data_IF_451900042131
#
_entry.id   IF_451900042131
#
_cell.length_a   1.000
_cell.length_b   1.000
_cell.length_c   1.000
_cell.angle_alpha   90.00
_cell.angle_beta   90.00
_cell.angle_gamma   90.00
#
_symmetry.space_group_name_H-M   'P 1'
#
loop_
_entity.id
_entity.type
_entity.pdbx_description
1 polymer ?
#
# COMPACT_ATOMS: atom_id res chain seq x y z
N UNK A 1 -27.33 -9.14 -23.93
CA UNK A 1 -26.77 -8.04 -23.96
C UNK A 1 -25.29 -8.29 -23.02
N UNK A 2 -24.30 -8.35 -23.69
CA UNK A 2 -22.99 -9.02 -22.85
C UNK A 2 -22.31 -7.39 -22.64
N UNK A 3 -22.34 -6.82 -21.54
CA UNK A 3 -21.33 -5.77 -20.53
C UNK A 3 -20.37 -5.53 -20.81
N UNK A 4 -19.68 -5.08 -21.51
CA UNK A 4 -17.93 -4.77 -21.90
C UNK A 4 -17.58 -4.09 -20.69
N UNK A 5 -17.26 -4.45 -19.58
CA UNK A 5 -16.41 -4.18 -18.84
C UNK A 5 -15.04 -3.70 -19.00
N UNK A 6 -15.06 -2.17 -19.02
CA UNK A 6 -13.66 -1.52 -19.33
C UNK A 6 -12.70 -2.26 -18.69
N UNK A 7 -12.18 -2.66 -19.69
CA UNK A 7 -10.55 -3.07 -19.69
C UNK A 7 -9.98 -1.80 -19.27
N UNK A 8 -9.40 -1.52 -18.11
CA UNK A 8 -8.47 -0.80 -16.92
C UNK A 8 -7.17 -0.59 -17.44
N UNK A 9 -6.67 -0.05 -18.73
CA UNK A 9 -5.34 -0.07 -19.32
C UNK A 9 -3.71 0.07 -18.26
N UNK A 10 -3.61 -0.90 -17.73
CA UNK A 10 -1.88 -0.99 -17.13
C UNK A 10 -1.39 -0.34 -18.04
N UNK A 11 -0.49 0.87 -17.87
CA UNK A 11 0.66 1.10 -18.78
C UNK A 11 1.90 0.96 -17.87
N UNK A 12 2.75 0.11 -18.01
CA UNK A 12 4.16 0.03 -17.07
C UNK A 12 5.13 0.83 -17.58
N UNK A 13 5.59 1.94 -16.74
CA UNK A 13 6.26 2.54 -16.93
C UNK A 13 6.04 4.31 -16.75
N UNK A 14 6.70 5.11 -16.39
CA UNK A 14 6.92 6.79 -16.04
C UNK A 14 6.32 7.02 -16.58
N UNK A 15 6.66 6.62 -18.18
CA UNK A 15 5.19 7.42 -19.12
C UNK A 15 4.28 6.88 -19.89
N UNK A 16 3.46 7.07 -18.33
CA UNK A 16 1.89 7.08 -18.19
C UNK A 16 1.42 7.95 -17.60
N UNK A 17 2.06 8.60 -16.72
CA UNK A 17 1.71 9.39 -15.62
C UNK A 17 1.23 10.74 -16.66
N UNK A 18 -0.12 11.23 -15.90
CA UNK A 18 -0.93 12.10 -16.14
C UNK A 18 -0.49 13.14 -15.77
N UNK A 19 0.28 13.92 -17.31
CA UNK A 19 0.94 15.81 -17.14
C UNK A 19 -0.04 16.67 -16.15
N UNK A 20 0.48 17.60 -15.64
CA UNK A 20 -0.48 18.58 -14.55
C UNK A 20 -0.10 20.06 -15.18
N UNK A 21 -0.91 20.82 -15.78
CA UNK A 21 -0.28 22.25 -15.44
C UNK A 21 0.39 22.79 -14.28
N UNK A 22 1.48 23.47 -14.31
CA UNK A 22 2.49 24.13 -13.14
C UNK A 22 1.50 25.01 -12.32
N UNK A 23 0.50 25.76 -12.67
CA UNK A 23 -0.53 26.66 -12.56
C UNK A 23 -1.50 25.65 -11.65
N UNK A 24 -1.87 24.72 -11.75
CA UNK A 24 -2.81 23.86 -11.16
C UNK A 24 -2.86 23.30 -9.75
N UNK A 25 -4.03 23.26 -8.80
CA UNK A 25 -4.14 23.53 -7.10
C UNK A 25 -4.08 22.05 -7.14
N UNK A 26 -3.20 20.86 -6.60
CA UNK A 26 -3.04 19.87 -6.55
C UNK A 26 -3.33 19.49 -4.87
N UNK A 27 -4.43 18.15 -5.00
CA UNK A 27 -4.56 17.60 -3.93
C UNK A 27 -3.90 16.03 -3.31
N UNK A 28 -2.92 16.17 -2.20
CA UNK A 28 -2.40 14.71 -2.35
C UNK A 28 -3.51 13.93 -1.09
N UNK A 29 -3.36 13.02 -0.99
CA UNK A 29 -4.27 11.53 0.10
C UNK A 29 -3.13 10.87 0.16
N UNK A 30 -3.37 10.17 1.58
CA UNK A 30 -2.96 9.03 1.49
C UNK A 30 -4.30 8.14 1.41
N UNK A 31 -4.65 7.18 0.18
CA UNK A 31 -5.28 5.86 0.72
C UNK A 31 -4.89 4.98 1.24
N UNK A 32 -5.82 3.97 1.95
CA UNK A 32 -5.66 2.74 2.02
C UNK A 32 -6.56 2.11 1.36
N UNK A 33 -6.62 0.85 1.29
CA UNK A 33 -7.23 0.00 0.85
C UNK A 33 -6.55 -1.30 1.07
N UNK A 34 -8.05 -2.73 0.90
CA UNK A 34 -7.43 -4.48 1.54
C UNK A 34 -6.24 -4.79 0.28
N UNK A 35 -6.25 -4.48 -0.92
CA UNK A 35 -5.69 -4.93 -2.02
C UNK A 35 -5.04 -4.18 -2.86
N UNK A 36 -4.09 -4.01 -3.18
CA UNK A 36 -3.43 -3.53 -5.01
C UNK A 36 -4.87 -3.90 -5.61
N UNK A 37 -4.22 -2.78 -6.61
CA UNK A 37 -5.21 -3.06 -7.64
C UNK A 37 -5.51 -3.76 -8.49
N UNK A 38 -4.30 -4.92 -8.83
CA UNK A 38 -3.97 -5.27 -9.79
C UNK A 38 -4.14 -6.95 -8.91
N UNK A 39 -4.52 -7.60 -7.54
CA UNK A 39 -5.11 -8.48 -6.50
C UNK A 39 -5.88 -8.98 -8.13
N UNK A 40 -5.38 -10.37 -8.56
CA UNK A 40 -6.93 -11.05 -8.80
C UNK A 40 -8.44 -11.42 -7.48
N UNK A 41 -9.55 -11.04 -8.58
CA UNK A 41 -10.54 -11.05 -8.28
C UNK A 41 -10.77 -12.22 -7.60
N UNK A 42 -10.58 -13.70 -7.52
CA UNK A 42 -10.18 -15.03 -6.75
C UNK A 42 -9.67 -15.04 -5.51
N UNK A 43 -8.75 -14.04 -5.64
CA UNK A 43 -7.92 -14.18 -4.43
C UNK A 43 -8.73 -12.80 -3.02
N UNK A 44 -9.32 -11.82 -3.71
CA UNK A 44 -9.91 -10.89 -2.78
C UNK A 44 -11.42 -12.00 -2.59
N UNK A 45 -12.16 -12.62 -3.06
CA UNK A 45 -13.32 -13.74 -3.04
C UNK A 45 -12.67 -14.71 -1.87
N UNK A 46 -11.55 -14.93 -1.89
CA UNK A 46 -11.43 -15.89 -0.85
C UNK A 46 -11.33 -15.38 0.35
N UNK A 47 -10.33 -14.06 0.50
CA UNK A 47 -10.32 -13.23 2.12
C UNK A 47 -11.45 -13.01 2.51
N UNK A 48 -12.47 -13.09 1.59
CA UNK A 48 -13.83 -12.81 2.24
C UNK A 48 -14.34 -11.01 2.74
N UNK A 49 -15.43 -11.00 2.55
CA UNK A 49 -16.17 -9.53 2.42
C UNK A 49 -15.73 -8.80 3.64
N UNK A 50 -15.39 -9.39 4.66
CA UNK A 50 -14.91 -8.62 6.11
C UNK A 50 -13.55 -8.31 6.34
N UNK A 51 -12.66 -8.91 5.18
CA UNK A 51 -10.95 -8.61 5.04
C UNK A 51 -11.30 -7.46 3.70
N UNK A 52 -12.10 -7.42 2.87
CA UNK A 52 -12.13 -6.59 2.02
C UNK A 52 -12.78 -4.91 2.35
N UNK A 53 -13.95 -5.28 3.65
CA UNK A 53 -14.41 -4.04 4.21
C UNK A 53 -13.28 -3.62 5.03
N UNK A 54 -12.42 -4.18 5.94
CA UNK A 54 -11.61 -3.67 7.13
C UNK A 54 -10.06 -3.99 7.10
N UNK A 55 -9.73 -4.94 6.46
CA UNK A 55 -8.04 -5.15 6.07
C UNK A 55 -7.93 -3.89 5.57
N UNK A 56 -6.68 -3.57 5.96
CA UNK A 56 -5.46 -2.32 5.62
C UNK A 56 -4.22 -3.18 5.41
N UNK A 57 -3.96 -3.40 4.26
CA UNK A 57 -2.71 -4.43 3.98
C UNK A 57 -1.85 -3.40 2.79
N UNK A 58 -2.77 -2.18 1.91
CA UNK A 58 -2.05 -1.60 0.85
C UNK A 58 -2.47 -0.29 1.42
N UNK A 59 -1.32 0.92 0.48
CA UNK A 59 -1.48 2.01 0.51
C UNK A 59 -1.51 2.76 -1.20
N UNK A 60 -2.20 4.01 -1.31
CA UNK A 60 -1.44 4.79 -2.43
C UNK A 60 -1.64 6.24 -2.43
N UNK A 61 -1.13 6.86 -3.14
CA UNK A 61 -0.89 8.13 -2.68
C UNK A 61 -1.92 8.69 -3.70
N UNK A 62 -3.41 9.04 -3.29
CA UNK A 62 -4.17 9.71 -4.12
C UNK A 62 -3.81 11.23 -4.89
N UNK A 63 -3.85 11.71 -5.81
CA UNK A 63 -3.58 12.94 -6.57
C UNK A 63 -5.35 13.50 -7.17
N UNK A 64 -5.81 14.40 -6.69
CA UNK A 64 -6.65 15.20 -7.09
C UNK A 64 -5.97 16.47 -7.95
N UNK A 65 -6.21 16.95 -8.95
CA UNK A 65 -6.36 18.56 -9.70
C UNK A 65 -7.86 18.47 -9.26
N UNK A 66 -8.06 19.99 -8.25
CA UNK A 66 -8.90 20.62 -8.24
C UNK A 66 -9.17 22.02 -8.99
N UNK A 67 -8.58 21.83 -10.13
CA UNK A 67 -8.34 22.93 -11.29
C UNK A 67 -9.20 22.23 -12.50
N UNK A 68 -9.38 21.01 -12.94
CA UNK A 68 -9.64 20.03 -13.97
C UNK A 68 -10.37 19.07 -13.84
N UNK A 69 -10.35 18.76 -12.28
CA UNK A 69 -11.10 17.87 -11.46
C UNK A 69 -10.92 16.37 -11.83
N UNK A 70 -9.58 16.08 -12.10
CA UNK A 70 -9.14 15.35 -12.67
C UNK A 70 -8.17 13.93 -11.37
N UNK A 71 -8.56 13.07 -10.76
CA UNK A 71 -8.06 12.25 -9.99
C UNK A 71 -7.57 10.80 -10.24
N UNK A 72 -6.86 10.29 -9.85
CA UNK A 72 -5.79 9.38 -10.14
C UNK A 72 -5.15 8.42 -8.82
N UNK A 73 -4.18 7.55 -8.74
CA UNK A 73 -3.61 7.05 -7.75
C UNK A 73 -2.02 6.78 -8.22
N UNK A 74 -0.92 6.79 -7.63
CA UNK A 74 0.50 6.50 -7.55
C UNK A 74 0.44 5.62 -6.80
N UNK A 75 0.64 4.04 -7.41
CA UNK A 75 0.99 2.86 -6.78
C UNK A 75 2.05 2.00 -6.76
N UNK A 76 2.81 1.62 -5.59
CA UNK A 76 3.65 0.73 -5.53
C UNK A 76 3.83 -0.76 -6.27
N UNK A 77 3.59 -1.57 -6.86
CA UNK A 77 2.23 -2.88 -6.52
C UNK A 77 3.79 -4.06 -7.31
N UNK A 78 3.25 -4.63 -7.07
CA UNK A 78 3.87 -6.05 -7.88
C UNK A 78 3.14 -6.79 -9.05
N UNK A 79 4.31 -6.39 -10.24
CA UNK A 79 3.86 -7.07 -11.55
C UNK A 79 2.88 -8.55 -11.23
N UNK A 80 2.88 -8.92 -10.60
CA UNK A 80 2.14 -10.73 -9.95
C UNK A 80 1.83 -10.40 -8.34
N UNK A 81 0.93 -10.15 -8.33
CA UNK A 81 0.70 -10.03 -6.66
C UNK A 81 1.40 -11.68 -6.46
N UNK A 82 0.43 -13.00 -6.83
CA UNK A 82 0.45 -14.09 -6.10
C UNK A 82 2.20 -14.57 -6.08
N UNK A 83 3.19 -14.66 -7.10
CA UNK A 83 4.02 -14.95 -7.02
C UNK A 83 4.98 -13.94 -6.42
N UNK A 84 4.82 -12.79 -6.40
CA UNK A 84 5.53 -12.09 -4.74
C UNK A 84 4.92 -12.32 -3.81
N UNK A 85 3.97 -12.81 -3.20
CA UNK A 85 3.87 -13.65 -2.05
C UNK A 85 4.68 -14.77 -1.34
N UNK A 86 4.24 -15.66 -2.99
CA UNK A 86 5.01 -16.69 -2.51
C UNK A 86 5.89 -17.34 -3.37
N UNK A 87 7.02 -17.92 -3.39
CA UNK A 87 8.16 -17.78 -4.30
C UNK A 87 7.84 -19.39 -5.21
N UNK A 88 8.10 -19.35 -6.29
CA UNK A 88 7.80 -20.74 -7.11
C UNK A 88 9.30 -21.60 -7.24
N UNK A 89 8.82 -22.67 -6.64
CA UNK A 89 10.19 -23.94 -7.58
C UNK A 89 10.43 -24.02 -8.78
N UNK A 90 11.58 -23.52 -9.50
CA UNK A 90 12.21 -23.76 -10.64
C UNK A 90 12.40 -25.62 -10.58
N UNK A 91 11.81 -26.19 -10.94
CA UNK A 91 12.45 -27.80 -11.11
C UNK A 91 13.56 -28.10 -12.09
N UNK A 92 13.74 -27.43 -12.43
CA UNK A 92 14.54 -27.81 -14.18
C UNK A 92 16.24 -27.26 -13.20
N UNK A 93 16.23 -26.01 -12.49
CA UNK A 93 17.12 -25.21 -11.90
C UNK A 93 17.25 -25.79 -10.19
N UNK A 94 16.30 -26.62 -9.84
CA UNK A 94 16.25 -26.92 -8.40
C UNK A 94 16.61 -25.51 -7.30
N UNK A 95 15.62 -24.76 -8.02
CA UNK A 95 15.81 -23.19 -6.99
C UNK A 95 14.63 -22.54 -6.79
N UNK A 96 14.67 -22.28 -5.51
CA UNK A 96 13.21 -20.84 -5.58
C UNK A 96 13.41 -19.53 -6.00
N UNK A 97 12.52 -19.48 -7.07
CA UNK A 97 12.17 -17.82 -7.50
C UNK A 97 10.78 -17.21 -6.80
N UNK A 98 11.97 -15.71 -6.51
CA UNK A 98 10.59 -14.66 -6.16
C UNK A 98 10.14 -14.09 -7.42
N UNK A 99 9.08 -14.16 -7.89
CA UNK A 99 8.71 -13.28 -9.04
C UNK A 99 7.65 -11.81 -8.44
N UNK A 100 8.78 -11.37 -7.80
CA UNK A 100 8.38 -10.35 -6.96
C UNK A 100 8.98 -8.36 -7.72
N UNK A 101 8.81 -8.30 -8.83
CA UNK A 101 9.39 -7.35 -9.67
C UNK A 101 8.51 -6.40 -9.29
N UNK A 102 8.56 -4.87 -8.73
CA UNK A 102 7.68 -4.04 -8.43
C UNK A 102 7.69 -2.88 -9.53
N UNK A 103 6.55 -2.35 -9.35
CA UNK A 103 6.90 -0.97 -10.05
C UNK A 103 5.92 0.20 -9.69
N UNK A 104 5.98 1.14 -9.86
CA UNK A 104 5.25 2.38 -9.83
C UNK A 104 3.97 2.04 -11.01
N UNK A 105 2.83 2.08 -10.56
CA UNK A 105 1.48 2.50 -11.53
C UNK A 105 0.68 4.01 -11.20
N UNK A 106 0.11 4.07 -12.53
CA UNK A 106 -0.65 5.27 -12.50
C UNK A 106 -2.01 5.07 -12.62
N UNK A 107 -2.84 4.47 -11.66
CA UNK A 107 -4.71 3.99 -11.70
C UNK A 107 -5.33 5.30 -12.31
N UNK A 108 -6.15 5.69 -14.00
CA UNK A 108 -7.26 7.35 -13.72
C UNK A 108 -7.84 5.96 -14.16
N UNK A 109 -9.44 6.53 -14.46
CA UNK A 109 -9.88 7.30 -13.08
C UNK A 109 -9.68 6.53 -11.74
N UNK A 110 -9.50 7.44 -10.65
CA UNK A 110 -8.98 6.41 -8.97
C UNK A 110 -11.04 5.82 -9.07
N UNK A 111 -10.19 4.39 -8.71
CA UNK A 111 -11.87 3.51 -8.62
C UNK A 111 -11.87 3.56 -6.79
N UNK A 112 -12.50 4.42 -6.69
CA UNK A 112 -13.35 5.05 -5.33
C UNK A 112 -13.92 3.78 -4.95
N UNK A 113 -14.46 3.07 -5.07
CA UNK A 113 -15.00 1.87 -4.68
C UNK A 113 -13.79 0.93 -3.74
N UNK A 114 -12.71 0.69 -4.48
CA UNK A 114 -11.73 0.32 -3.98
C UNK A 114 -11.13 0.70 -2.75
N UNK A 115 -10.83 1.95 -2.55
CA UNK A 115 -10.22 2.54 -1.57
C UNK A 115 -11.24 2.57 -0.46
N UNK A 116 -10.56 2.36 0.85
CA UNK A 116 -11.33 1.93 2.41
C UNK A 116 -11.27 3.43 3.37
N UNK A 117 -10.44 3.97 3.05
CA UNK A 117 -10.09 5.74 3.38
C UNK A 117 -9.38 6.52 2.47
N UNK A 118 -9.38 8.18 2.65
CA UNK A 118 -8.82 8.41 2.04
C UNK A 118 -8.43 9.70 2.54
N UNK A 119 -7.10 10.46 3.28
CA UNK A 119 -6.88 11.39 4.35
C UNK A 119 -5.89 12.39 3.50
N UNK A 120 -6.21 13.51 3.72
CA UNK A 120 -5.65 14.74 2.69
C UNK A 120 -4.23 15.19 3.73
N UNK A 121 -3.12 14.75 2.47
CA UNK A 121 -1.97 15.27 3.35
C UNK A 121 -1.58 16.63 3.37
N UNK A 122 -1.55 17.38 2.00
CA UNK A 122 -1.14 18.56 1.52
C UNK A 122 -2.04 19.12 0.16
N UNK A 123 -2.26 20.42 0.21
CA UNK A 123 -2.38 20.74 -1.54
C UNK A 123 -1.07 21.86 -1.30
N UNK A 124 -1.26 21.53 -2.76
CA UNK A 124 0.13 22.58 -3.94
C UNK A 124 -0.03 22.67 -4.92
N UNK A 125 0.85 23.06 -5.97
CA UNK A 125 0.96 23.20 -7.10
C UNK A 125 1.31 22.35 -8.47
N UNK A 126 1.11 22.01 -9.61
CA UNK A 126 1.24 21.27 -10.19
C UNK A 126 2.99 21.11 -10.77
N UNK A 127 3.57 22.26 -9.99
CA UNK A 127 5.16 22.66 -10.13
C UNK A 127 5.58 21.10 -9.26
N UNK A 128 4.84 21.29 -8.17
CA UNK A 128 5.58 19.75 -6.72
C UNK A 128 5.24 18.23 -7.71
N UNK A 129 3.76 18.63 -7.89
CA UNK A 129 3.56 16.88 -8.58
C UNK A 129 4.42 16.75 -9.84
N UNK A 130 4.90 17.59 -10.92
CA UNK A 130 5.76 17.67 -12.22
C UNK A 130 7.23 17.37 -11.06
N UNK A 131 7.55 17.41 -10.50
CA UNK A 131 9.19 17.49 -9.37
C UNK A 131 8.51 15.99 -9.03
N UNK A 132 7.60 15.20 -8.04
CA UNK A 132 7.73 14.35 -7.67
C UNK A 132 7.55 13.07 -9.01
N UNK A 133 7.07 13.21 -10.22
CA UNK A 133 7.42 12.59 -11.06
C UNK A 133 8.85 12.74 -11.47
N UNK A 134 9.74 13.70 -11.63
CA UNK A 134 10.79 13.76 -12.07
C UNK A 134 11.74 13.16 -11.04
N UNK A 135 11.43 12.94 -10.20
CA UNK A 135 11.96 11.78 -8.61
C UNK A 135 11.14 10.32 -9.05
N UNK A 136 10.50 10.03 -8.88
CA UNK A 136 10.34 8.94 -9.47
C UNK A 136 10.91 8.27 -10.65
N UNK A 137 10.94 9.21 -11.50
CA UNK A 137 11.46 8.94 -12.87
C UNK A 137 13.14 8.36 -12.82
N UNK A 138 14.09 9.47 -12.53
CA UNK A 138 15.05 9.54 -11.62
C UNK A 138 15.51 8.40 -11.00
N UNK A 139 14.74 8.13 -10.00
CA UNK A 139 14.65 6.43 -9.05
C UNK A 139 14.12 5.54 -9.28
N UNK A 140 13.51 5.30 -10.59
CA UNK A 140 12.91 4.02 -11.26
C UNK A 140 13.90 2.75 -10.64
N UNK A 141 14.79 2.55 -10.37
CA UNK A 141 15.65 1.45 -10.24
C UNK A 141 15.39 0.62 -8.80
N UNK A 142 15.26 2.12 -8.26
CA UNK A 142 14.71 1.84 -6.36
C UNK A 142 13.38 1.45 -6.45
N UNK A 143 12.69 1.19 -7.30
CA UNK A 143 11.55 0.58 -7.32
C UNK A 143 10.86 -0.89 -8.06
N UNK A 144 12.07 -1.33 -8.02
CA UNK A 144 12.28 -2.40 -8.94
C UNK A 144 11.65 -4.14 -8.20
N UNK A 145 11.90 -3.92 -7.11
CA UNK A 145 11.29 -5.12 -5.96
C UNK A 145 10.10 -4.77 -5.15
N UNK A 146 9.27 -5.70 -5.22
CA UNK A 146 8.11 -5.74 -4.28
C UNK A 146 8.52 -6.44 -3.15
N UNK A 147 8.82 -6.31 -2.02
CA UNK A 147 8.09 -7.25 -0.39
C UNK A 147 6.80 -6.62 0.34
N UNK A 148 6.29 -8.02 0.00
CA UNK A 148 4.94 -7.88 0.82
C UNK A 148 5.06 -8.63 2.06
N UNK A 149 6.02 -9.19 2.87
CA UNK A 149 6.30 -9.66 3.72
C UNK A 149 7.35 -9.42 4.44
N UNK A 150 7.03 -8.55 5.64
CA UNK A 150 8.44 -7.86 6.54
C UNK A 150 8.44 -8.86 7.48
N UNK A 151 9.64 -9.76 7.66
CA UNK A 151 9.74 -10.40 8.86
C UNK A 151 10.76 -9.36 9.98
N UNK A 152 9.62 -9.43 10.87
CA UNK A 152 9.72 -8.80 12.19
C UNK A 152 9.99 -10.20 13.27
N UNK A 153 12.01 -10.00 13.50
CA UNK A 153 12.15 -10.71 14.75
C UNK A 153 11.61 -9.84 16.12
N UNK A 154 11.14 -11.01 16.84
CA UNK A 154 10.74 -10.41 18.13
C UNK A 154 11.29 -11.29 19.36
N UNK A 155 12.63 -11.28 20.09
CA UNK A 155 13.15 -11.59 20.75
C UNK A 155 12.38 -11.95 22.18
N UNK A 156 11.36 -13.20 22.72
CA UNK A 156 10.16 -13.43 23.49
C UNK A 156 11.34 -13.07 24.75
N UNK A 157 12.05 -13.31 25.10
CA UNK A 157 13.26 -12.80 26.32
C UNK A 157 12.73 -11.28 26.69
N UNK A 158 12.70 -10.69 25.64
CA UNK A 158 12.75 -8.96 26.38
C UNK A 158 11.67 -9.00 26.29
N UNK A 159 10.27 -9.42 25.66
CA UNK A 159 8.93 -8.64 25.79
C UNK A 159 8.35 -9.92 27.45
N UNK A 160 9.15 -10.57 28.35
CA UNK A 160 8.65 -11.07 29.13
C UNK A 160 8.95 -10.16 30.14
N UNK A 161 10.67 -10.19 30.21
CA UNK A 161 10.81 -8.90 31.10
C UNK A 161 9.62 -7.44 31.29
N UNK A 162 9.79 -7.06 29.56
CA UNK A 162 8.82 -6.06 30.15
C UNK A 162 7.09 -6.09 30.90
N UNK A 163 6.59 -7.14 30.64
CA UNK A 163 5.61 -7.59 31.21
C UNK A 163 5.33 -7.85 32.99
N UNK A 164 6.91 -8.57 33.12
CA UNK A 164 7.12 -8.08 34.66
C UNK A 164 7.60 -7.41 35.37
N UNK A 165 7.90 -6.10 35.19
CA UNK A 165 8.43 -4.85 35.77
C UNK A 165 6.87 -4.42 36.17
N UNK A 166 5.91 -4.23 35.12
CA UNK A 166 4.81 -4.32 35.17
C UNK A 166 3.58 -4.42 36.17
N UNK A 167 3.82 -5.93 36.43
CA UNK A 167 3.21 -6.58 37.20
C UNK A 167 3.72 -6.93 38.60
N UNK A 168 4.88 -6.38 38.69
CA UNK A 168 5.76 -6.16 40.09
C UNK A 168 5.31 -4.96 40.82
N UNK A 169 5.24 -3.75 39.89
CA UNK A 169 5.07 -2.31 40.48
C UNK A 169 3.77 -2.29 40.73
N UNK A 170 2.45 -3.09 40.11
CA UNK A 170 0.93 -2.99 40.96
C UNK A 170 0.97 -3.92 42.14
N UNK A 171 1.61 -4.87 42.50
CA UNK A 171 1.57 -5.82 43.86
C UNK A 171 2.22 -4.79 45.16
N UNK A 172 2.96 -4.00 44.58
CA UNK A 172 4.28 -3.09 45.55
C UNK A 172 3.01 -2.02 45.92
N UNK A 173 1.73 -1.00 45.66
CA UNK A 173 1.24 -0.65 45.57
C UNK A 173 -0.28 -0.79 46.37
N UNK A 174 -0.89 -1.79 46.47
CA UNK A 174 -1.70 -2.02 47.58
C UNK A 174 -1.54 -2.82 48.37
N UNK A 175 -0.43 -2.04 49.74
CA UNK A 175 -0.94 -2.42 50.86
C UNK A 175 -2.14 -1.69 51.61
N UNK A 176 -3.50 -2.39 51.22
CA UNK A 176 -4.45 -1.47 51.97
C UNK A 176 -3.90 -1.67 53.43
N UNK A 177 -3.94 -0.36 54.31
CA UNK A 177 -4.34 -1.00 56.11
C UNK A 177 -5.02 -1.32 56.76
N UNK A 178 -4.74 -2.31 57.57
CA UNK A 178 -5.43 -3.09 58.32
C UNK A 178 -5.94 -2.01 58.95
N UNK A 179 -7.31 -1.70 59.20
CA UNK A 179 -8.29 -1.38 60.54
C UNK A 179 -7.94 -2.17 61.57
N UNK A 180 -7.72 -1.52 62.55
CA UNK A 180 -7.69 -2.44 64.40
C UNK A 180 -9.09 -2.60 64.40
#
# INVERSE_FOLDING_TARGET
>A
LVSRVASSSIRSGVLSAPELDDGDTIQFFVMESSFPFNTPQNIRDTAGQNFQKYGITHAGLGVWDITSDQKFTIEFVSVDYVSSLLPNFDTVNRKLLWNNTGNIVFTSPTQQSDWLSAHMICETTGVTYNQLLTYLDDNNDLFTIFQPVQAVYYNETELARTVDVTSTQLQNRVKVPKKD
#
